data_IF_092537809861
#
_entry.id   IF_092537809861
#
_cell.length_a   1.000
_cell.length_b   1.000
_cell.length_c   1.000
_cell.angle_alpha   90.00
_cell.angle_beta   90.00
_cell.angle_gamma   90.00
#
_symmetry.space_group_name_H-M   'P 1'
#
loop_
_entity.id
_entity.type
_entity.pdbx_description
1 polymer ?
#
# COMPACT_ATOMS: atom_id res chain seq x y z
N UNK A 1 -18.60 4.83 7.91
CA UNK A 1 -18.86 3.37 8.44
C UNK A 1 -17.70 3.33 9.68
N UNK A 2 -17.89 1.61 10.24
CA UNK A 2 -17.47 1.87 11.36
C UNK A 2 -17.49 2.69 12.62
N UNK A 3 -18.90 2.88 12.67
CA UNK A 3 -19.47 4.28 13.70
C UNK A 3 -18.72 5.37 14.00
N UNK A 4 -18.45 5.58 12.41
CA UNK A 4 -17.60 6.97 12.64
C UNK A 4 -15.89 6.87 12.33
N UNK A 5 -15.48 5.81 12.68
CA UNK A 5 -14.17 5.06 12.72
C UNK A 5 -13.52 5.36 11.27
N UNK A 6 -14.30 5.20 10.21
CA UNK A 6 -14.01 4.62 8.94
C UNK A 6 -14.33 3.49 8.46
N UNK A 7 -14.58 3.23 7.02
CA UNK A 7 -13.99 1.83 6.36
C UNK A 7 -12.90 1.70 6.05
N UNK A 8 -12.39 0.42 6.14
CA UNK A 8 -10.52 0.44 5.64
C UNK A 8 -10.96 -0.20 4.28
N UNK A 9 -10.35 0.28 3.28
CA UNK A 9 -10.37 -0.17 1.68
C UNK A 9 -8.76 -0.77 1.69
N UNK A 10 -8.91 -1.77 1.17
CA UNK A 10 -7.38 -2.43 0.80
C UNK A 10 -7.34 -2.75 -0.39
N UNK A 11 -6.49 -2.68 -1.31
CA UNK A 11 -6.39 -2.32 -2.96
C UNK A 11 -5.01 -2.88 -3.15
N UNK A 12 -5.57 -3.91 -4.62
CA UNK A 12 -4.06 -4.15 -4.98
C UNK A 12 -3.43 -3.09 -5.78
N UNK A 13 -2.16 -3.04 -5.80
CA UNK A 13 -1.28 -1.64 -6.76
C UNK A 13 -1.42 -1.73 -8.10
N UNK A 14 -1.34 -3.29 -8.47
CA UNK A 14 -1.53 -3.62 -10.22
C UNK A 14 -1.08 -4.75 -10.61
N UNK A 15 -0.82 -5.56 -11.68
CA UNK A 15 -0.34 -6.14 -12.55
C UNK A 15 0.60 -6.03 -13.73
N UNK A 16 0.13 -4.49 -14.31
CA UNK A 16 0.98 -4.33 -15.29
C UNK A 16 2.64 -3.76 -15.69
N UNK A 17 3.21 -4.12 -14.68
CA UNK A 17 4.91 -3.86 -14.46
C UNK A 17 5.62 -4.49 -15.84
N UNK A 18 5.05 -5.39 -16.00
CA UNK A 18 5.97 -6.01 -17.56
C UNK A 18 5.76 -4.67 -18.53
N UNK A 19 4.95 -4.10 -18.51
CA UNK A 19 3.84 -3.25 -19.58
C UNK A 19 4.72 -1.78 -19.59
N UNK A 20 5.32 -1.69 -17.93
CA UNK A 20 5.84 -0.51 -17.57
C UNK A 20 4.39 0.31 -17.07
N UNK A 21 3.82 0.08 -16.43
CA UNK A 21 2.72 0.81 -16.06
C UNK A 21 2.81 1.24 -15.06
N UNK A 22 2.00 2.29 -14.68
CA UNK A 22 2.31 3.11 -13.10
C UNK A 22 0.75 3.69 -13.06
N UNK A 23 0.89 2.71 -11.11
CA UNK A 23 -0.21 2.53 -10.99
C UNK A 23 -0.93 4.19 -10.17
N UNK A 24 -0.15 5.42 -10.41
CA UNK A 24 -1.35 6.85 -10.38
C UNK A 24 -1.69 6.82 -11.21
N UNK A 25 -1.86 6.07 -12.38
CA UNK A 25 -2.56 5.96 -13.07
C UNK A 25 -4.28 5.51 -13.04
N UNK A 26 -4.26 4.44 -12.20
CA UNK A 26 -5.53 3.74 -11.23
C UNK A 26 -6.01 4.79 -10.53
N UNK A 27 -7.30 5.27 -11.03
CA UNK A 27 -8.01 6.27 -9.52
C UNK A 27 -8.42 5.69 -8.79
N UNK A 28 -8.48 4.34 -8.49
CA UNK A 28 -8.47 3.36 -7.17
C UNK A 28 -7.63 3.90 -6.06
N UNK A 29 -6.16 3.23 -6.97
CA UNK A 29 -5.06 3.14 -6.29
C UNK A 29 -4.41 4.46 -5.92
N UNK A 30 -4.47 5.17 -6.45
CA UNK A 30 -3.87 6.86 -6.34
C UNK A 30 -5.19 7.61 -5.22
N UNK A 31 -5.91 6.82 -4.45
CA UNK A 31 -7.16 7.43 -3.67
C UNK A 31 -6.63 7.65 -1.98
N UNK A 32 -6.63 8.62 -1.39
CA UNK A 32 -6.25 8.34 -0.20
C UNK A 32 -7.12 7.79 0.72
N UNK A 33 -7.80 7.29 0.33
CA UNK A 33 -9.05 6.28 1.10
C UNK A 33 -8.76 5.23 1.11
N UNK A 34 -7.59 4.54 0.06
CA UNK A 34 -7.45 3.30 -0.35
C UNK A 34 -6.02 3.04 -0.04
N UNK A 35 -6.01 1.67 0.83
CA UNK A 35 -4.58 1.41 1.26
C UNK A 35 -4.50 0.30 0.30
N UNK A 36 -2.88 1.02 -0.40
CA UNK A 36 -2.79 0.24 -2.24
C UNK A 36 -1.26 -0.80 -1.40
N UNK A 37 -1.70 -1.85 -1.81
CA UNK A 37 -0.64 -2.89 -1.58
C UNK A 37 -0.02 -3.59 -2.72
N UNK A 38 0.87 -3.59 -3.13
CA UNK A 38 2.10 -3.87 -3.58
C UNK A 38 2.19 -5.98 -2.92
N UNK A 39 3.21 -6.70 -3.80
CA UNK A 39 3.99 -7.89 -3.88
C UNK A 39 5.16 -7.85 -3.53
N UNK A 40 5.63 -8.56 -3.16
CA UNK A 40 7.40 -8.84 -2.71
C UNK A 40 7.43 -10.04 -3.08
N UNK A 41 8.97 -10.60 -3.31
CA UNK A 41 8.86 -12.14 -3.97
C UNK A 41 9.82 -12.75 -2.12
N UNK A 42 9.34 -13.84 -2.30
CA UNK A 42 10.19 -14.83 -1.24
C UNK A 42 11.36 -14.72 -0.85
N UNK A 43 11.97 -13.62 -1.86
CA UNK A 43 14.12 -12.88 -1.59
C UNK A 43 13.67 -12.00 -1.06
N UNK A 44 12.83 -11.67 -0.77
CA UNK A 44 12.61 -9.89 -0.49
C UNK A 44 12.64 -8.65 -1.98
N UNK A 45 12.48 -9.05 -3.11
CA UNK A 45 12.80 -8.52 -4.25
C UNK A 45 11.57 -7.87 -5.11
N UNK A 46 11.59 -7.28 -5.81
CA UNK A 46 10.48 -6.98 -7.09
C UNK A 46 9.78 -7.63 -7.29
N UNK A 47 8.42 -8.08 -7.59
CA UNK A 47 7.91 -9.09 -8.49
C UNK A 47 7.28 -8.32 -10.00
N UNK A 48 7.76 -9.33 -11.14
CA UNK A 48 8.06 -8.89 -12.49
C UNK A 48 6.62 -7.87 -12.74
N UNK A 49 5.25 -8.21 -12.30
CA UNK A 49 4.10 -8.21 -12.39
C UNK A 49 3.80 -6.30 -11.62
N UNK A 50 4.79 -6.49 -10.62
CA UNK A 50 4.33 -5.31 -9.76
C UNK A 50 4.37 -3.57 -10.56
N UNK A 51 3.45 -2.78 -10.58
CA UNK A 51 3.39 -1.25 -10.86
C UNK A 51 4.05 -0.73 -9.57
N UNK A 52 4.72 0.50 -10.11
CA UNK A 52 5.35 1.39 -8.97
C UNK A 52 4.29 2.65 -9.45
N UNK A 53 4.33 3.16 -8.31
CA UNK A 53 4.07 4.71 -8.05
C UNK A 53 3.96 4.78 -6.74
N UNK A 54 4.10 6.06 -6.40
CA UNK A 54 3.83 6.55 -5.00
C UNK A 54 3.04 7.10 -4.10
N UNK A 55 1.67 5.94 -4.48
CA UNK A 55 0.52 5.50 -3.68
C UNK A 55 0.61 4.41 -3.16
N UNK A 56 1.60 3.48 -3.63
CA UNK A 56 1.93 2.36 -2.82
C UNK A 56 2.30 3.05 -1.59
N UNK A 57 1.01 2.28 -0.65
CA UNK A 57 0.88 1.85 0.96
C UNK A 57 2.63 0.99 1.55
N UNK A 58 2.73 -0.04 1.18
CA UNK A 58 3.59 -0.95 1.58
C UNK A 58 3.73 -2.78 0.78
N UNK A 59 4.01 -3.83 0.98
CA UNK A 59 3.70 -4.54 0.23
C UNK A 59 3.94 -5.84 1.46
N UNK A 60 3.07 -7.16 0.54
CA UNK A 60 3.44 -8.80 1.41
C UNK A 60 4.06 -9.10 0.70
N UNK A 61 4.64 -10.40 1.28
CA UNK A 61 4.98 -11.37 0.60
C UNK A 61 3.89 -12.54 0.01
N UNK A 62 3.90 -11.95 -1.73
CA UNK A 62 2.88 -13.10 -2.33
C UNK A 62 2.85 -13.30 -3.76
N UNK A 63 4.57 -13.05 -4.04
CA UNK A 63 5.10 -13.73 -5.36
C UNK A 63 6.29 -13.96 -5.20
N UNK A 64 7.31 -14.73 -6.44
CA UNK A 64 8.15 -15.27 -6.06
C UNK A 64 7.98 -16.68 -6.48
N UNK A 65 8.94 -17.58 -6.69
CA UNK A 65 9.46 -18.67 -7.41
C UNK A 65 8.56 -19.93 -6.37
N UNK A 66 8.93 -19.57 -5.18
CA UNK A 66 8.01 -20.09 -3.72
C UNK A 66 7.33 -19.62 -2.98
N UNK A 67 6.82 -18.52 -3.07
CA UNK A 67 5.68 -17.87 -2.66
C UNK A 67 4.28 -17.46 -3.44
N UNK A 68 3.92 -18.78 -3.74
CA UNK A 68 2.73 -18.98 -4.64
C UNK A 68 1.89 -19.14 -3.50
N UNK A 69 0.81 -18.57 -3.52
CA UNK A 69 -0.51 -18.09 -2.23
C UNK A 69 -1.13 -19.52 -2.48
N UNK A 70 -1.29 -20.15 -1.24
CA UNK A 70 -2.03 -21.19 -0.93
C UNK A 70 -2.89 -20.94 -0.68
N UNK A 71 -4.46 -21.55 -0.75
CA UNK A 71 -5.72 -20.62 -0.66
C UNK A 71 -6.64 -21.85 -0.82
N UNK A 72 -8.05 -21.77 -0.98
CA UNK A 72 -9.35 -22.08 -0.88
C UNK A 72 -9.33 -21.83 -2.52
N UNK A 73 -10.01 -22.80 -2.95
CA UNK A 73 -10.62 -22.70 -4.69
C UNK A 73 -12.04 -22.89 -4.71
N UNK A 74 -12.68 -22.55 -6.03
CA UNK A 74 -13.51 -22.69 -6.23
C UNK A 74 -14.16 -24.86 -6.78
N UNK A 75 -15.57 -24.91 -6.13
CA UNK A 75 -15.98 -26.00 -5.88
C UNK A 75 -15.38 -27.17 -5.24
N UNK A 76 -14.98 -26.40 -4.07
CA UNK A 76 -14.51 -26.85 -2.72
C UNK A 76 -12.61 -27.73 -3.17
N UNK A 77 -11.99 -26.86 -4.13
CA UNK A 77 -10.65 -26.75 -4.54
C UNK A 77 -9.93 -26.21 -3.81
N UNK A 78 -8.49 -26.19 -4.10
CA UNK A 78 -7.10 -25.61 -2.72
C UNK A 78 -6.36 -25.48 -4.27
N UNK A 79 -5.80 -24.01 -4.04
CA UNK A 79 -4.77 -23.46 -5.10
C UNK A 79 -3.75 -23.31 -4.43
N UNK A 80 -3.01 -23.68 -5.23
CA UNK A 80 -1.19 -23.75 -5.20
C UNK A 80 -0.46 -23.12 -5.63
N UNK A 81 -1.07 -21.58 -6.37
CA UNK A 81 -0.47 -20.62 -7.07
C UNK A 81 -1.40 -19.37 -7.40
N UNK A 82 -2.05 -19.24 -6.28
CA UNK A 82 -3.10 -17.46 -6.53
C UNK A 82 -1.78 -16.89 -6.26
N UNK A 83 -1.16 -15.49 -7.29
CA UNK A 83 0.25 -15.16 -7.47
C UNK A 83 -0.55 -13.59 -8.06
N UNK A 84 -0.08 -12.62 -7.66
CA UNK A 84 -0.33 -11.23 -8.36
C UNK A 84 -0.41 -10.27 -7.19
N UNK A 85 -0.47 -9.07 -6.89
CA UNK A 85 -1.23 -8.61 -6.42
C UNK A 85 -2.01 -8.52 -5.89
N UNK A 86 -2.83 -8.72 -6.59
CA UNK A 86 -4.63 -9.45 -6.10
C UNK A 86 -4.39 -10.74 -5.08
N UNK A 87 -3.01 -11.37 -4.91
CA UNK A 87 -2.87 -12.37 -3.24
C UNK A 87 -2.33 -11.17 -2.51
N UNK A 88 -1.81 -10.08 -3.25
CA UNK A 88 -1.39 -9.05 -1.82
C UNK A 88 -2.48 -8.61 -0.93
N UNK A 89 -3.13 -7.62 -1.65
CA UNK A 89 -3.83 -7.02 -0.71
C UNK A 89 -5.07 -8.08 0.05
N UNK A 90 -5.58 -9.01 0.01
CA UNK A 90 -6.33 -10.06 0.45
C UNK A 90 -5.65 -10.44 2.50
N UNK A 91 -4.15 -10.74 1.96
CA UNK A 91 -3.38 -10.90 3.20
C UNK A 91 -3.09 -9.54 3.69
N UNK A 92 -2.86 -8.47 2.95
CA UNK A 92 -2.90 -7.62 4.33
C UNK A 92 -4.28 -6.68 4.76
N UNK A 93 -5.02 -7.23 3.88
CA UNK A 93 -6.83 -6.91 4.96
C UNK A 93 -6.84 -8.08 6.38
N UNK A 94 -6.18 -9.35 6.15
CA UNK A 94 -6.29 -10.23 7.17
C UNK A 94 -5.09 -9.73 8.15
N UNK A 95 -4.13 -9.21 7.87
CA UNK A 95 -3.34 -8.33 8.85
C UNK A 95 -3.80 -7.21 9.27
N UNK A 96 -4.94 -6.43 8.88
CA UNK A 96 -5.02 -5.72 9.27
C UNK A 96 -6.67 -5.77 10.24
N UNK A 97 -7.03 -7.05 9.77
CA UNK A 97 -8.15 -7.41 10.86
C UNK A 97 -7.61 -7.90 11.90
N UNK A 98 -6.50 -8.32 12.27
CA UNK A 98 -5.73 -8.80 13.65
C UNK A 98 -5.40 -7.55 14.47
N UNK A 99 -4.91 -6.39 13.37
CA UNK A 99 -4.56 -5.07 14.49
C UNK A 99 -6.05 -4.36 15.12
N UNK A 100 -6.85 -4.58 13.77
CA UNK A 100 -8.27 -4.17 14.54
C UNK A 100 -9.16 -5.13 15.68
N UNK A 101 -8.46 -6.69 16.04
CA UNK A 101 -8.92 -6.81 17.09
C UNK A 101 -8.64 -6.40 18.44
N UNK A 102 -6.70 -6.33 17.92
CA UNK A 102 -6.38 -5.67 19.23
C UNK A 102 -6.48 -4.25 19.50
N UNK A 103 -7.05 -3.62 18.50
CA UNK A 103 -7.51 -2.32 18.67
C UNK A 103 -8.48 -1.79 17.61
N UNK A 104 -9.78 -2.42 18.18
CA UNK A 104 -10.88 -2.39 17.48
C UNK A 104 -11.49 -0.46 17.15
N UNK A 105 -10.61 0.57 17.89
CA UNK A 105 -11.00 2.38 18.03
C UNK A 105 -10.32 3.03 16.70
N UNK A 106 -9.48 2.25 16.39
CA UNK A 106 -8.37 2.66 15.04
C UNK A 106 -9.77 3.17 13.99
N UNK A 107 -8.96 4.17 13.49
CA UNK A 107 -9.65 4.86 12.43
C UNK A 107 -8.91 4.49 11.03
N UNK A 108 -9.66 4.22 9.70
CA UNK A 108 -9.05 4.37 8.77
C UNK A 108 -7.63 5.02 8.63
N UNK A 109 -7.22 6.07 9.23
CA UNK A 109 -6.21 6.79 8.62
C UNK A 109 -5.03 6.23 10.13
N UNK A 110 -5.70 5.56 11.46
CA UNK A 110 -4.64 5.13 12.19
C UNK A 110 -4.10 3.84 11.55
N UNK A 111 -4.68 3.35 10.30
CA UNK A 111 -4.43 2.16 10.25
C UNK A 111 -3.49 2.56 9.03
N UNK A 112 -3.14 3.70 8.41
CA UNK A 112 -2.53 3.80 7.44
C UNK A 112 -0.99 4.54 8.09
N UNK A 113 -1.38 5.16 9.11
CA UNK A 113 -0.16 5.37 9.88
C UNK A 113 0.81 4.25 10.31
N UNK A 114 -0.07 3.01 11.11
CA UNK A 114 0.50 2.08 11.79
C UNK A 114 1.14 1.05 10.74
N UNK A 115 0.78 1.20 9.31
CA UNK A 115 1.62 0.62 8.29
C UNK A 115 2.71 1.68 7.95
N UNK A 116 2.34 2.96 7.94
CA UNK A 116 3.97 3.93 8.27
C UNK A 116 4.87 3.41 9.32
N UNK A 117 4.54 3.08 10.14
CA UNK A 117 5.36 3.44 11.64
C UNK A 117 6.21 1.90 11.97
N UNK A 118 5.46 0.89 10.92
CA UNK A 118 5.98 -0.41 11.36
C UNK A 118 6.31 -1.02 10.28
N UNK A 119 6.50 -0.88 8.84
CA UNK A 119 6.83 -1.30 7.94
C UNK A 119 8.61 -1.33 7.75
N UNK A 120 8.73 -2.88 7.60
CA UNK A 120 10.25 -3.34 7.43
C UNK A 120 10.93 -3.37 5.42
N UNK A 121 11.69 -2.57 5.34
CA UNK A 121 12.67 -2.88 4.31
C UNK A 121 12.87 -4.64 3.84
N UNK A 122 12.29 -5.09 2.89
CA UNK A 122 12.21 -6.08 2.42
C UNK A 122 13.48 -6.79 2.25
N UNK A 123 14.22 -5.59 1.60
CA UNK A 123 15.96 -6.34 1.50
C UNK A 123 17.00 -5.14 1.39
N UNK A 124 18.13 -5.46 1.87
CA UNK A 124 18.88 -4.00 1.74
C UNK A 124 19.31 -4.19 -0.05
N UNK A 125 19.48 -5.34 -0.83
CA UNK A 125 19.70 -5.70 -2.25
C UNK A 125 18.76 -4.40 -3.24
N UNK A 126 17.55 -4.38 -2.70
CA UNK A 126 16.84 -3.40 -3.66
C UNK A 126 17.51 -2.07 -3.56
N UNK A 127 17.46 -1.72 -4.43
CA UNK A 127 17.54 0.00 -4.74
C UNK A 127 16.47 0.88 -4.64
N UNK A 128 16.95 2.05 -4.79
CA UNK A 128 15.80 3.24 -4.55
C UNK A 128 15.51 3.67 -3.64
N UNK A 129 15.93 3.01 -2.39
CA UNK A 129 14.90 3.85 -0.64
C UNK A 129 15.49 4.78 -0.58
N UNK A 130 14.66 5.71 0.08
CA UNK A 130 15.19 7.11 0.23
C UNK A 130 14.47 7.46 1.84
N UNK A 131 15.08 8.03 2.31
CA UNK A 131 14.47 8.33 3.57
C UNK A 131 13.92 9.76 3.27
N UNK A 132 11.98 9.86 3.69
CA UNK A 132 11.25 10.96 3.62
C UNK A 132 11.72 12.49 5.00
N UNK A 133 11.45 13.25 4.66
CA UNK A 133 10.96 14.42 5.75
C UNK A 133 10.94 13.99 6.86
N UNK A 134 9.95 13.29 7.24
CA UNK A 134 9.57 12.26 8.41
C UNK A 134 10.28 11.15 8.96
N UNK A 135 11.55 11.12 8.37
CA UNK A 135 12.67 10.07 8.70
C UNK A 135 12.20 8.52 8.43
N UNK A 136 11.26 8.34 7.73
CA UNK A 136 10.88 6.91 7.17
C UNK A 136 11.27 6.59 5.67
N UNK A 137 11.60 5.13 5.76
CA UNK A 137 12.19 4.84 4.36
C UNK A 137 10.90 4.77 3.43
N UNK A 138 11.30 5.06 2.16
CA UNK A 138 10.30 4.99 1.51
C UNK A 138 10.97 4.96 -0.40
N UNK A 139 10.22 3.81 -0.54
CA UNK A 139 10.44 3.34 -2.48
C UNK A 139 9.12 3.09 -2.89
N UNK A 140 9.24 3.49 -4.07
CA UNK A 140 7.97 3.38 -5.04
C UNK A 140 7.18 1.88 -5.53
N UNK A 141 8.56 1.17 -5.27
CA UNK A 141 7.90 -0.34 -5.42
C UNK A 141 7.19 -0.92 -4.00
N UNK A 142 8.13 -0.43 -3.17
CA UNK A 142 7.49 -0.99 -1.79
C UNK A 142 6.50 -0.03 -0.67
N UNK A 143 6.69 1.14 -1.24
CA UNK A 143 5.72 1.62 -0.15
C UNK A 143 6.64 2.19 0.83
N UNK A 144 6.65 2.43 2.14
CA UNK A 144 7.34 1.99 3.55
C UNK A 144 7.91 0.20 3.67
N UNK A 145 7.51 -0.23 2.83
CA UNK A 145 7.89 -1.65 3.42
C UNK A 145 6.93 -3.19 3.44
N UNK A 146 7.52 -3.72 3.93
CA UNK A 146 6.80 -5.32 4.43
C UNK A 146 5.90 -4.43 5.09
N UNK A 147 4.50 -4.93 5.18
CA UNK A 147 3.95 -4.71 6.58
C UNK A 147 4.34 -6.11 7.53
N UNK A 148 4.78 -5.76 8.49
CA UNK A 148 4.66 -6.61 9.29
C UNK A 148 3.87 -6.57 10.75
N UNK A 149 3.06 -7.59 10.83
CA UNK A 149 1.74 -7.92 11.57
C UNK A 149 1.45 -8.08 12.83
N UNK A 150 2.59 -8.19 13.42
CA UNK A 150 3.35 -8.41 14.70
C UNK A 150 3.62 -6.83 15.28
N UNK A 151 4.32 -6.21 14.79
CA UNK A 151 4.76 -5.02 14.78
C UNK A 151 3.28 -3.87 14.58
N UNK A 152 2.91 -4.03 14.12
CA UNK A 152 1.29 -3.25 13.63
C UNK A 152 0.62 -3.97 14.54
N UNK A 153 0.24 -4.73 15.47
CA UNK A 153 -0.51 -5.33 16.38
C UNK A 153 -0.40 -4.71 17.70
N UNK A 154 1.24 -5.04 18.13
CA UNK A 154 2.00 -4.25 19.05
C UNK A 154 1.95 -2.95 19.32
N UNK A 155 1.91 -2.17 17.99
CA UNK A 155 1.73 -0.84 18.10
C UNK A 155 0.23 -0.35 18.20
N UNK A 156 -0.59 -0.95 17.82
CA UNK A 156 -1.90 -0.73 17.93
C UNK A 156 -2.32 -0.60 19.73
N UNK A 157 -2.22 -1.66 20.34
CA UNK A 157 -2.24 -1.85 21.47
C UNK A 157 -1.75 -0.25 22.28
N UNK A 158 -1.10 0.32 22.36
CA UNK A 158 -0.82 1.36 22.73
C UNK A 158 -1.11 2.94 21.77
N UNK A 159 -2.07 2.47 20.62
CA UNK A 159 -1.87 3.73 19.73
C UNK A 159 -2.43 4.68 20.36
N UNK A 160 -2.14 5.95 20.33
CA UNK A 160 -3.13 7.01 20.19
C UNK A 160 -3.20 7.92 19.08
N UNK A 161 -4.43 7.69 18.92
CA UNK A 161 -5.15 8.40 17.86
C UNK A 161 -5.15 9.64 17.15
N UNK A 162 -4.31 9.41 15.81
CA UNK A 162 -4.32 11.05 15.19
C UNK A 162 -4.69 12.27 15.30
N UNK A 163 -4.85 13.41 15.21
CA UNK A 163 -5.53 14.17 15.12
C UNK A 163 -6.76 14.35 13.85
N UNK A 164 -7.57 14.90 13.80
CA UNK A 164 -8.72 15.22 12.55
C UNK A 164 -7.87 15.38 11.32
N UNK A 165 -8.59 15.22 9.95
CA UNK A 165 -8.27 15.07 9.04
C UNK A 165 -8.11 16.66 8.50
N UNK A 166 -7.09 16.97 7.79
CA UNK A 166 -7.40 18.80 7.57
C UNK A 166 -6.89 18.73 6.74
N UNK A 167 -7.80 19.78 5.32
CA UNK A 167 -7.36 19.69 3.70
C UNK A 167 -6.94 21.19 3.29
N UNK A 168 -6.10 21.44 3.38
CA UNK A 168 -5.45 22.77 2.43
C UNK A 168 -5.63 22.36 0.66
N UNK A 169 -6.25 23.61 0.39
CA UNK A 169 -6.69 23.49 -0.95
C UNK A 169 -5.57 24.65 -1.38
N UNK A 170 -4.42 24.40 -2.03
CA UNK A 170 -3.47 25.95 -3.14
C UNK A 170 -3.97 25.73 -3.90
N UNK A 171 -4.67 26.98 -4.71
CA UNK A 171 -4.86 27.54 -6.30
C UNK A 171 -3.65 27.96 -6.74
N UNK A 172 -3.08 27.43 -7.98
CA UNK A 172 -2.22 27.99 -8.43
C UNK A 172 -2.31 29.42 -8.94
N UNK A 173 -1.95 30.74 -8.76
CA UNK A 173 -1.89 31.81 -9.35
C UNK A 173 -0.64 31.87 -10.28
N UNK A 174 -0.62 31.54 -11.25
CA UNK A 174 -0.23 31.47 -12.68
C UNK A 174 -1.04 30.56 -14.14
N UNK A 175 -0.62 31.46 -15.52
CA UNK A 175 -0.86 30.83 -16.17
C UNK A 175 -0.63 29.30 -16.44
N UNK A 176 -1.22 28.06 -16.15
CA UNK A 176 -1.28 26.63 -16.31
C UNK A 176 -0.16 26.58 -17.66
N UNK A 177 0.59 25.66 -17.91
CA UNK A 177 1.43 25.73 -19.00
C UNK A 177 0.82 25.24 -20.40
N UNK A 178 -0.82 25.46 -19.87
CA UNK A 178 -1.60 25.08 -21.08
C UNK A 178 -2.13 26.29 -21.83
N UNK A 179 -2.10 27.46 -20.69
CA UNK A 179 -2.17 28.89 -21.26
C UNK A 179 -1.00 29.41 -22.10
N UNK A 180 0.10 28.85 -22.02
CA UNK A 180 1.18 29.39 -22.75
C UNK A 180 0.92 29.00 -24.42
N UNK A 181 0.58 27.45 -24.51
CA UNK A 181 0.35 26.99 -25.70
C UNK A 181 -0.81 27.73 -26.68
N UNK A 182 -1.83 28.19 -25.90
CA UNK A 182 -2.81 28.92 -26.78
C UNK A 182 -2.81 30.45 -26.87
N UNK A 183 -1.60 30.87 -26.40
CA UNK A 183 -1.07 32.51 -26.63
C UNK A 183 -0.04 32.27 -27.79
N UNK A 184 0.16 31.27 -28.34
CA UNK A 184 1.25 31.23 -29.35
C UNK A 184 0.97 30.74 -31.03
N UNK A 185 -0.56 31.01 -30.80
CA UNK A 185 -1.26 30.57 -32.06
C UNK A 185 -2.21 31.88 -32.37
#
# INVERSE_FOLDING_TARGET
GRKGLGSIFVWASGNGGMFQDDCSCDGYVSSIHTLAIGSVTDEGMSTYYGEVCPSVMGVVFAGGSHSVGVTTDLHGGCTLKFQGTSSAAPLAAGCIALVLEANANLTWRDVQHLVVETSVIPSEKEDGWKVNAAGYHVNHRFGFGVLDCGRMVEAAENWIGIQEQLKCVVKSQGPTRYDAINQSL
#
